data_IF_842030509618
#
_entry.id   IF_842030509618
#
_cell.length_a   1.000
_cell.length_b   1.000
_cell.length_c   1.000
_cell.angle_alpha   90.00
_cell.angle_beta   90.00
_cell.angle_gamma   90.00
#
_symmetry.space_group_name_H-M   'P 1'
#
loop_
_entity.id
_entity.type
_entity.pdbx_description
1 polymer ?
#
# COMPACT_ATOMS: atom_id res chain seq x y z
N UNK A 1 15.17 -9.54 -19.78
CA UNK A 1 14.89 -9.30 -18.43
C UNK A 1 16.26 -9.69 -18.02
N UNK A 2 16.71 -8.19 -17.03
CA UNK A 2 17.88 -8.08 -16.46
C UNK A 2 18.42 -8.72 -15.29
N UNK A 3 19.03 -9.60 -15.31
CA UNK A 3 20.19 -10.43 -14.53
C UNK A 3 20.49 -9.19 -13.27
N UNK A 4 20.24 -8.93 -11.96
CA UNK A 4 20.50 -7.80 -10.87
C UNK A 4 21.78 -8.86 -9.65
N UNK A 5 20.88 -10.02 -9.72
CA UNK A 5 21.96 -10.47 -8.74
C UNK A 5 21.48 -12.20 -8.51
N UNK A 6 22.17 -12.78 -7.53
CA UNK A 6 21.72 -14.34 -7.04
C UNK A 6 22.12 -14.49 -5.74
N UNK A 7 20.92 -15.57 -5.58
CA UNK A 7 20.58 -15.96 -4.11
C UNK A 7 21.60 -16.47 -3.48
N UNK A 8 22.13 -16.11 -2.12
CA UNK A 8 23.01 -16.82 -1.28
C UNK A 8 22.65 -18.09 -0.42
N UNK A 9 21.57 -17.03 0.30
CA UNK A 9 20.97 -18.41 1.35
C UNK A 9 19.22 -17.40 1.51
N UNK A 10 18.57 -18.68 2.45
CA UNK A 10 17.07 -17.75 2.94
C UNK A 10 17.45 -18.65 4.35
N UNK A 11 16.27 -17.60 5.09
CA UNK A 11 15.78 -17.78 6.87
C UNK A 11 14.26 -18.17 6.83
N UNK A 12 13.73 -17.51 8.01
CA UNK A 12 12.74 -18.55 8.40
C UNK A 12 11.77 -17.20 7.49
N UNK A 13 11.88 -15.86 7.07
CA UNK A 13 11.04 -15.11 6.63
C UNK A 13 11.28 -14.33 5.32
N UNK A 14 12.38 -14.79 5.08
CA UNK A 14 12.98 -14.11 3.63
C UNK A 14 14.10 -14.59 3.43
N UNK A 15 14.88 -14.16 2.20
CA UNK A 15 16.03 -14.91 1.24
C UNK A 15 16.79 -13.60 1.31
N UNK A 16 18.39 -13.71 0.86
CA UNK A 16 19.30 -13.07 0.85
C UNK A 16 20.15 -12.75 -0.24
N UNK A 17 20.55 -12.11 -1.15
CA UNK A 17 21.23 -12.17 -2.25
C UNK A 17 22.36 -10.89 -2.47
N UNK A 18 22.92 -11.67 -3.35
CA UNK A 18 23.82 -10.71 -3.90
C UNK A 18 24.16 -10.27 -4.95
N UNK A 19 24.50 -8.66 -5.11
CA UNK A 19 24.01 -7.48 -6.25
C UNK A 19 25.38 -6.86 -5.89
N UNK A 20 25.33 -6.09 -7.01
CA UNK A 20 26.05 -5.39 -7.30
C UNK A 20 24.98 -3.75 -7.61
N UNK A 21 24.10 -3.98 -7.31
CA UNK A 21 23.42 -2.64 -7.40
C UNK A 21 22.64 -2.55 -6.34
N UNK A 22 22.58 -1.28 -5.73
CA UNK A 22 22.00 -0.80 -4.33
C UNK A 22 20.50 -0.95 -4.78
N UNK A 23 19.88 -1.44 -4.18
CA UNK A 23 17.93 -1.39 -3.94
C UNK A 23 17.49 -0.80 -2.68
N UNK A 24 16.20 -0.07 -2.95
CA UNK A 24 15.84 0.89 -2.41
C UNK A 24 14.70 -0.09 -0.97
N UNK A 25 14.26 0.15 0.33
CA UNK A 25 13.44 -0.50 1.00
C UNK A 25 11.82 -0.40 0.19
N UNK A 26 11.63 -1.72 -0.12
CA UNK A 26 10.39 -1.50 -0.61
C UNK A 26 10.07 -1.86 -2.25
N UNK A 27 11.50 -1.38 -3.24
CA UNK A 27 11.74 -2.21 -4.71
C UNK A 27 11.05 -3.66 -4.49
N UNK A 28 10.99 -4.04 -6.00
CA UNK A 28 10.61 -4.95 -6.50
C UNK A 28 11.57 -5.94 -6.97
N UNK A 29 12.10 -7.15 -6.66
CA UNK A 29 12.64 -7.68 -7.80
C UNK A 29 12.13 -9.19 -8.05
N UNK A 30 12.12 -9.85 -8.98
CA UNK A 30 11.66 -11.40 -9.31
C UNK A 30 12.74 -12.36 -9.83
N UNK A 31 12.54 -14.16 -9.42
CA UNK A 31 12.80 -15.02 -9.79
C UNK A 31 12.14 -15.48 -10.33
N UNK A 32 12.96 -16.72 -11.16
CA UNK A 32 12.30 -17.77 -12.20
C UNK A 32 12.03 -19.35 -11.40
N UNK A 33 11.00 -19.47 -11.10
CA UNK A 33 10.44 -20.93 -10.58
C UNK A 33 9.17 -21.66 -11.08
N UNK A 34 9.83 -22.73 -11.67
CA UNK A 34 8.90 -23.46 -12.82
C UNK A 34 7.95 -22.29 -13.55
N UNK A 35 8.66 -21.64 -14.42
CA UNK A 35 8.70 -21.10 -15.35
C UNK A 35 7.59 -19.98 -15.40
N UNK A 36 7.21 -19.64 -13.63
CA UNK A 36 6.62 -18.58 -12.97
C UNK A 36 7.09 -17.33 -12.82
N UNK A 37 7.20 -15.80 -12.56
CA UNK A 37 7.86 -14.88 -12.18
C UNK A 37 7.40 -14.72 -10.81
N UNK A 38 8.35 -15.08 -9.86
CA UNK A 38 7.94 -14.81 -8.54
C UNK A 38 7.94 -13.56 -8.18
N UNK A 39 7.77 -12.57 -7.61
CA UNK A 39 7.40 -11.49 -7.01
C UNK A 39 8.59 -11.67 -5.78
N UNK A 40 9.26 -10.53 -5.60
CA UNK A 40 10.01 -10.65 -4.02
C UNK A 40 9.98 -9.01 -3.62
N UNK A 41 9.52 -8.40 -2.30
CA UNK A 41 9.76 -7.22 -2.12
C UNK A 41 11.14 -7.25 -1.05
N UNK A 42 11.98 -5.58 -1.67
CA UNK A 42 13.56 -5.63 -0.80
C UNK A 42 13.04 -5.31 0.54
N UNK A 43 13.50 -5.34 1.83
CA UNK A 43 13.62 -5.26 3.05
C UNK A 43 14.16 -4.36 3.85
N UNK A 44 15.59 -4.86 3.45
CA UNK A 44 16.90 -3.86 3.84
C UNK A 44 18.22 -4.78 2.78
N UNK A 45 19.04 -3.64 2.51
CA UNK A 45 20.38 -3.44 1.74
C UNK A 45 21.39 -3.24 2.68
N UNK A 46 22.65 -4.26 2.99
CA UNK A 46 23.53 -3.15 3.30
C UNK A 46 24.99 -3.66 2.27
N UNK A 47 26.01 -3.07 2.75
CA UNK A 47 27.49 -4.14 2.30
C UNK A 47 27.60 -5.18 2.36
N UNK A 48 28.26 -5.78 1.66
CA UNK A 48 28.46 -7.37 1.40
C UNK A 48 29.99 -7.47 2.38
N UNK A 49 30.94 -6.47 2.19
CA UNK A 49 32.08 -6.33 2.79
C UNK A 49 32.02 -4.67 2.61
N UNK A 50 32.70 -4.64 4.15
CA UNK A 50 33.04 -2.84 4.17
C UNK A 50 35.04 -2.75 3.71
N UNK A 51 35.39 -2.23 3.54
CA UNK A 51 36.61 -1.80 3.60
C UNK A 51 37.41 -1.97 5.17
N UNK A 52 38.20 -2.34 5.65
CA UNK A 52 39.35 -2.54 6.74
C UNK A 52 39.02 -0.97 7.53
N UNK A 53 38.59 -0.52 8.47
CA UNK A 53 38.69 0.90 9.30
C UNK A 53 39.52 1.98 8.92
N UNK A 54 40.83 1.20 9.22
CA UNK A 54 42.19 2.09 9.13
C UNK A 54 42.41 2.76 7.27
N UNK A 55 41.40 2.51 6.55
CA UNK A 55 41.60 2.43 5.38
C UNK A 55 40.83 3.52 5.02
N UNK A 56 39.89 3.69 5.78
CA UNK A 56 39.03 5.00 6.26
C UNK A 56 39.25 6.59 7.02
N UNK A 57 40.27 5.86 6.91
CA UNK A 57 40.52 7.60 8.40
C UNK A 57 41.77 8.45 7.12
N UNK A 58 42.01 8.36 6.15
CA UNK A 58 42.32 9.50 5.44
C UNK A 58 41.55 9.66 4.38
N UNK A 59 41.45 11.39 4.66
CA UNK A 59 40.17 12.10 3.69
C UNK A 59 41.26 12.66 2.34
N UNK A 60 42.21 11.91 2.35
CA UNK A 60 42.88 12.65 0.69
C UNK A 60 43.33 11.42 -0.29
N UNK A 61 43.66 10.43 0.81
CA UNK A 61 44.08 8.74 -0.35
C UNK A 61 42.54 7.94 0.02
N UNK A 62 41.78 7.38 -0.92
CA UNK A 62 40.87 6.62 -1.56
C UNK A 62 41.10 5.44 -0.94
N UNK A 63 40.28 4.70 -0.27
CA UNK A 63 40.09 3.40 0.39
C UNK A 63 40.36 2.35 -0.91
N UNK A 64 40.13 2.43 -1.43
CA UNK A 64 40.32 1.54 -3.24
C UNK A 64 42.00 1.53 -3.45
N UNK A 65 42.75 2.47 -3.14
CA UNK A 65 44.28 2.64 -3.53
C UNK A 65 44.71 2.21 -2.74
N UNK A 66 44.52 2.26 -1.20
CA UNK A 66 44.97 1.22 -0.39
C UNK A 66 44.46 0.03 0.26
N UNK A 67 43.32 -0.41 -0.80
CA UNK A 67 43.31 -1.92 -0.78
C UNK A 67 43.34 -2.39 -1.89
N UNK A 68 43.88 -1.97 -3.09
CA UNK A 68 44.99 -2.28 -3.95
C UNK A 68 46.59 -2.41 -3.86
N UNK A 69 47.24 -1.43 -2.74
CA UNK A 69 48.34 -1.31 -2.23
C UNK A 69 48.43 -2.38 -1.87
N UNK A 70 47.50 -3.06 -0.88
CA UNK A 70 47.67 -4.12 -0.02
C UNK A 70 47.07 -5.36 -0.29
N UNK A 71 46.87 -5.49 -1.80
CA UNK A 71 46.79 -6.59 -2.77
C UNK A 71 45.05 -7.23 -2.71
N UNK A 72 44.42 -6.42 -1.83
CA UNK A 72 42.91 -6.56 -2.05
C UNK A 72 42.23 -6.54 -3.34
N UNK A 73 41.54 -7.49 -3.61
CA UNK A 73 40.49 -6.80 -4.94
C UNK A 73 39.08 -5.96 -4.40
N UNK A 74 39.25 -4.55 -4.93
CA UNK A 74 38.47 -4.06 -4.87
C UNK A 74 36.96 -4.08 -5.59
N UNK A 75 36.37 -5.18 -6.28
CA UNK A 75 35.71 -5.46 -6.61
C UNK A 75 34.71 -6.41 -5.40
N UNK A 76 35.32 -6.91 -4.33
CA UNK A 76 34.54 -7.49 -3.39
C UNK A 76 34.13 -6.42 -2.50
N UNK A 77 34.45 -4.99 -2.24
CA UNK A 77 33.70 -4.14 -1.90
C UNK A 77 32.45 -3.28 -2.62
N UNK A 78 32.68 -3.83 -3.73
CA UNK A 78 31.61 -3.55 -4.74
C UNK A 78 30.07 -3.80 -4.58
N UNK A 79 29.82 -5.08 -3.30
CA UNK A 79 28.63 -6.31 -3.65
C UNK A 79 27.71 -5.60 -2.45
N UNK A 80 26.58 -5.76 -2.85
CA UNK A 80 25.29 -5.41 -1.64
C UNK A 80 24.73 -7.17 -1.38
N UNK A 81 24.55 -6.93 0.26
CA UNK A 81 23.57 -8.26 0.46
C UNK A 81 22.29 -7.48 0.60
N UNK A 82 21.43 -8.55 0.08
CA UNK A 82 19.98 -7.70 0.12
C UNK A 82 18.87 -8.63 0.67
N UNK A 83 18.09 -8.42 1.72
CA UNK A 83 17.23 -9.26 2.14
C UNK A 83 15.79 -9.05 1.21
N UNK A 84 15.20 -9.86 1.32
CA UNK A 84 13.56 -9.91 0.36
C UNK A 84 12.72 -10.55 1.37
N UNK A 85 11.39 -10.52 0.75
CA UNK A 85 10.27 -11.72 1.44
C UNK A 85 9.79 -11.59 0.43
N UNK A 86 9.54 -13.12 0.39
CA UNK A 86 9.03 -13.67 -1.42
C UNK A 86 7.17 -13.08 -1.11
N UNK A 87 6.65 -12.49 -2.31
CA UNK A 87 5.52 -12.33 -1.85
C UNK A 87 4.34 -13.05 -2.71
N UNK A 88 5.03 -13.43 -3.89
CA UNK A 88 4.37 -14.20 -4.93
C UNK A 88 4.33 -14.42 -6.60
N UNK A 89 3.27 -15.10 -6.96
CA UNK A 89 2.84 -14.48 -9.00
C UNK A 89 1.70 -14.63 -8.97
N UNK A 90 1.30 -13.87 -9.80
CA UNK A 90 0.03 -13.47 -10.29
C UNK A 90 -0.16 -14.86 -11.58
N UNK A 91 -0.80 -15.34 -11.48
CA UNK A 91 -1.68 -16.85 -12.09
C UNK A 91 -2.63 -16.45 -13.08
N UNK A 92 -2.57 -16.17 -14.61
CA UNK A 92 -3.63 -15.53 -15.34
C UNK A 92 -4.24 -16.80 -15.56
N UNK A 93 -4.28 -17.85 -15.34
CA UNK A 93 -5.54 -19.14 -15.70
C UNK A 93 -6.24 -19.03 -14.89
N UNK A 94 -5.99 -19.04 -13.51
CA UNK A 94 -6.80 -18.56 -12.34
C UNK A 94 -7.73 -17.35 -11.99
N UNK A 95 -6.81 -16.40 -12.47
CA UNK A 95 -6.97 -14.98 -12.34
C UNK A 95 -6.57 -14.45 -10.94
N UNK A 96 -5.11 -15.34 -10.01
CA UNK A 96 -5.57 -15.45 -8.77
C UNK A 96 -3.58 -15.21 -8.25
N UNK A 97 -3.63 -14.67 -7.08
CA UNK A 97 -2.44 -14.56 -6.57
C UNK A 97 -1.89 -15.46 -5.57
N UNK A 98 -1.12 -16.12 -6.13
CA UNK A 98 -0.39 -17.58 -5.39
C UNK A 98 0.97 -17.03 -5.00
N UNK A 99 0.73 -17.29 -3.59
CA UNK A 99 2.21 -17.34 -2.76
C UNK A 99 2.90 -19.04 -3.16
N UNK A 100 3.81 -18.85 -3.53
CA UNK A 100 4.35 -20.12 -3.77
C UNK A 100 5.04 -21.30 -2.31
N UNK A 101 4.88 -20.72 -1.27
CA UNK A 101 5.46 -21.18 -0.13
C UNK A 101 6.67 -21.81 0.21
N UNK A 102 7.53 -21.64 -0.65
CA UNK A 102 9.11 -22.12 -1.22
C UNK A 102 9.46 -20.89 -1.23
N UNK A 103 11.08 -20.49 -0.72
CA UNK A 103 11.91 -19.86 -1.24
C UNK A 103 12.89 -20.38 -2.09
N UNK A 104 13.49 -19.20 -2.62
CA UNK A 104 14.82 -19.63 -3.91
C UNK A 104 15.58 -20.63 -3.16
N UNK A 105 16.49 -21.22 -4.14
CA UNK A 105 17.28 -22.05 -3.77
C UNK A 105 18.70 -21.29 -4.04
N UNK A 106 19.82 -21.43 -3.08
CA UNK A 106 21.24 -20.76 -3.33
C UNK A 106 21.56 -20.96 -4.54
N UNK A 107 21.66 -19.64 -5.35
CA UNK A 107 22.57 -19.70 -6.53
C UNK A 107 21.18 -19.63 -7.83
N UNK A 108 20.37 -19.23 -7.37
CA UNK A 108 18.62 -19.02 -7.90
C UNK A 108 19.57 -17.43 -8.60
N UNK A 109 19.00 -17.00 -9.87
CA UNK A 109 19.30 -15.56 -10.43
C UNK A 109 18.58 -14.69 -10.40
N UNK A 110 18.31 -13.68 -9.43
CA UNK A 110 17.00 -12.58 -8.93
C UNK A 110 17.48 -11.20 -10.59
N UNK A 111 16.56 -11.23 -11.03
CA UNK A 111 15.89 -10.36 -12.10
C UNK A 111 14.83 -8.70 -11.43
N UNK A 112 15.20 -7.96 -12.36
CA UNK A 112 14.52 -6.68 -11.49
C UNK A 112 12.93 -7.01 -12.18
N UNK A 113 11.92 -6.74 -11.23
CA UNK A 113 10.79 -6.88 -11.90
C UNK A 113 10.38 -5.41 -12.32
N UNK A 114 10.04 -5.90 -14.23
CA UNK A 114 9.46 -5.06 -15.04
C UNK A 114 7.93 -4.48 -14.67
N UNK A 115 7.96 -3.58 -15.30
CA UNK A 115 6.30 -2.63 -15.34
C UNK A 115 5.43 -4.22 -15.60
N UNK A 116 5.77 -4.96 -16.80
CA UNK A 116 4.80 -6.20 -17.13
C UNK A 116 4.45 -7.09 -15.59
N UNK A 117 5.38 -7.52 -15.07
CA UNK A 117 5.20 -8.19 -14.19
C UNK A 117 4.29 -7.94 -13.02
N UNK A 118 5.11 -6.02 -12.88
CA UNK A 118 4.04 -5.33 -11.57
C UNK A 118 2.81 -5.02 -12.13
N UNK A 119 2.55 -5.17 -13.66
CA UNK A 119 0.91 -4.95 -13.95
C UNK A 119 0.19 -6.40 -13.40
N UNK A 120 0.79 -7.17 -13.71
CA UNK A 120 0.14 -8.51 -13.70
C UNK A 120 -0.55 -9.32 -12.31
N UNK A 121 0.41 -8.17 -11.14
CA UNK A 121 -0.24 -8.09 -9.63
C UNK A 121 -2.00 -7.48 -9.92
N UNK A 122 -2.05 -6.12 -10.91
CA UNK A 122 -3.34 -5.90 -10.47
C UNK A 122 -4.31 -6.66 -11.70
N UNK A 123 -5.79 -7.22 -10.82
CA UNK A 123 -6.60 -8.03 -11.37
C UNK A 123 -7.52 -7.02 -12.76
N UNK A 124 -7.75 -6.02 -12.27
CA UNK A 124 -8.00 -4.68 -13.48
C UNK A 124 -6.73 -3.61 -14.00
N UNK A 125 -7.18 -3.51 -15.45
CA UNK A 125 -6.53 -2.29 -15.99
C UNK A 125 -7.42 -0.66 -15.66
N UNK A 126 -6.02 -0.08 -16.05
CA UNK A 126 -6.47 1.20 -15.06
C UNK A 126 -7.45 1.50 -16.52
N UNK A 127 -8.45 2.62 -15.88
CA UNK A 127 -9.62 3.03 -17.23
C UNK A 127 -10.57 1.99 -17.56
N UNK A 128 -10.17 0.34 -17.05
CA UNK A 128 -11.41 -0.18 -16.76
C UNK A 128 -12.62 -0.27 -16.18
N UNK A 129 -13.75 -0.49 -16.66
CA UNK A 129 -14.85 -0.34 -15.40
C UNK A 129 -15.01 -1.21 -14.48
N UNK A 130 -14.77 -1.05 -13.25
CA UNK A 130 -14.68 -1.56 -11.71
C UNK A 130 -13.66 -1.41 -11.54
N UNK A 131 -12.48 -0.62 -12.16
CA UNK A 131 -11.27 -0.33 -11.84
C UNK A 131 -11.26 0.77 -10.58
N UNK A 132 -10.33 0.63 -10.08
CA UNK A 132 -9.69 2.40 -8.80
C UNK A 132 -8.35 2.69 -9.03
N UNK A 133 -7.44 3.56 -9.37
CA UNK A 133 -6.46 3.74 -9.48
C UNK A 133 -6.16 4.46 -8.37
N UNK A 134 -5.42 4.16 -7.75
CA UNK A 134 -4.99 4.13 -6.29
C UNK A 134 -3.28 5.25 -6.28
N UNK A 135 -2.45 5.17 -7.40
CA UNK A 135 -1.32 5.73 -7.13
C UNK A 135 -0.46 4.44 -8.08
N UNK A 136 0.99 4.69 -7.91
CA UNK A 136 1.93 4.10 -8.60
C UNK A 136 2.59 2.99 -7.95
N UNK A 137 3.06 2.29 -8.19
CA UNK A 137 4.02 1.55 -7.37
C UNK A 137 5.68 2.07 -7.31
N UNK A 138 6.00 1.90 -5.80
CA UNK A 138 7.23 2.54 -5.75
C UNK A 138 8.41 2.29 -6.78
N UNK A 139 9.19 3.28 -7.09
CA UNK A 139 10.37 3.34 -7.83
C UNK A 139 9.97 2.56 -9.30
N UNK A 140 9.01 2.94 -9.41
CA UNK A 140 8.55 2.24 -11.23
C UNK A 140 7.49 3.16 -11.52
N UNK A 141 7.05 2.88 -12.83
CA UNK A 141 6.10 3.89 -13.40
C UNK A 141 5.15 2.92 -13.79
N UNK A 142 4.82 1.89 -13.25
CA UNK A 142 3.87 0.93 -12.83
C UNK A 142 2.64 1.17 -12.21
N UNK A 143 1.38 1.55 -12.93
CA UNK A 143 0.32 2.06 -11.50
C UNK A 143 -0.49 0.94 -10.93
N UNK A 144 -0.68 1.58 -9.72
CA UNK A 144 -1.09 0.28 -8.96
C UNK A 144 -3.03 0.49 -8.65
N UNK A 145 -3.87 -0.77 -9.40
CA UNK A 145 -4.99 -0.35 -9.50
C UNK A 145 -5.71 -1.53 -8.80
N UNK A 146 -6.39 -0.97 -8.38
CA UNK A 146 -8.21 -2.07 -7.00
C UNK A 146 -9.02 -2.66 -7.74
N UNK A 147 -9.27 -3.44 -7.59
CA UNK A 147 -11.07 -4.27 -8.52
C UNK A 147 -12.13 -2.89 -7.24
N UNK A 148 -12.63 -2.37 -7.69
CA UNK A 148 -13.93 -1.64 -6.75
C UNK A 148 -14.62 -2.53 -6.78
N UNK A 149 -15.32 -3.97 -7.44
CA UNK A 149 -15.69 -4.85 -7.02
C UNK A 149 -15.70 -5.72 -5.81
N UNK A 150 -14.12 -5.93 -5.43
CA UNK A 150 -13.18 -6.58 -4.43
C UNK A 150 -13.30 -5.31 -3.37
N UNK A 151 -13.40 -4.44 -3.80
CA UNK A 151 -12.81 -3.01 -2.19
C UNK A 151 -14.48 -3.03 -1.81
N UNK A 152 -15.42 -3.45 -2.40
CA UNK A 152 -17.13 -2.65 -1.92
C UNK A 152 -17.65 -4.07 -1.52
N UNK A 153 -17.59 -4.87 -1.96
CA UNK A 153 -17.77 -6.49 -1.67
C UNK A 153 -17.18 -7.10 -0.39
N UNK A 154 -15.92 -6.61 -0.15
CA UNK A 154 -15.37 -6.66 1.16
C UNK A 154 -15.30 -5.23 2.24
N UNK A 155 -14.67 -5.86 4.01
CA UNK A 155 -14.31 -4.79 4.08
C UNK A 155 -13.35 -3.96 4.30
N UNK A 156 -13.36 -2.58 3.62
CA UNK A 156 -12.24 -1.91 3.51
C UNK A 156 -11.50 -1.42 4.67
N UNK A 157 -10.36 -1.12 5.13
CA UNK A 157 -9.26 -0.58 6.71
C UNK A 157 -8.42 0.07 5.87
N UNK A 158 -8.74 1.34 6.04
CA UNK A 158 -7.59 2.20 5.89
C UNK A 158 -6.91 3.14 7.04
N UNK A 159 -5.87 2.33 7.37
CA UNK A 159 -4.84 2.71 8.88
C UNK A 159 -3.55 3.53 8.81
N UNK A 160 -3.46 4.58 9.35
CA UNK A 160 -2.28 5.37 9.16
C UNK A 160 -2.05 6.48 10.15
N UNK A 161 -1.14 6.69 10.66
CA UNK A 161 -0.61 8.01 11.75
C UNK A 161 -1.18 9.43 11.25
N UNK A 162 -1.41 10.20 12.00
CA UNK A 162 -1.62 11.46 11.84
C UNK A 162 -0.82 12.12 10.57
N UNK A 163 -0.93 13.11 9.56
CA UNK A 163 -0.48 13.52 8.43
C UNK A 163 0.40 12.48 7.84
N UNK A 164 -0.06 11.13 7.99
CA UNK A 164 0.66 10.72 7.20
C UNK A 164 -0.64 10.16 5.31
N UNK A 165 -1.19 10.71 5.13
CA UNK A 165 -1.60 10.81 4.18
C UNK A 165 -4.05 9.92 4.44
N UNK A 166 -3.85 9.26 5.09
CA UNK A 166 -5.29 8.77 5.51
C UNK A 166 -6.43 9.63 4.38
N UNK A 167 -6.61 10.82 4.77
CA UNK A 167 -8.22 11.26 4.72
C UNK A 167 -7.46 11.48 2.92
N UNK A 168 -6.44 11.63 2.32
CA UNK A 168 -6.35 12.04 0.73
C UNK A 168 -6.43 10.91 0.38
N UNK A 169 -5.80 9.53 0.70
CA UNK A 169 -6.14 8.40 0.06
C UNK A 169 -7.53 7.80 0.27
N UNK A 170 -8.54 8.13 1.07
CA UNK A 170 -9.70 8.44 0.82
C UNK A 170 -10.18 9.08 -0.07
N UNK A 171 -10.45 10.21 -0.29
CA UNK A 171 -10.21 10.82 -1.09
C UNK A 171 -10.07 10.53 -2.81
N UNK A 172 -9.10 10.41 -2.85
CA UNK A 172 -8.88 9.44 -4.21
C UNK A 172 -9.76 7.94 -4.12
N UNK A 173 -10.09 6.94 -3.36
CA UNK A 173 -10.46 6.09 -3.68
C UNK A 173 -11.86 6.32 -3.46
N UNK A 174 -12.94 7.66 -3.04
CA UNK A 174 -14.07 7.91 -3.28
C UNK A 174 -13.87 8.88 -4.68
N UNK A 175 -13.16 9.72 -5.17
CA UNK A 175 -13.22 9.66 -6.59
C UNK A 175 -13.09 8.98 -7.68
N UNK A 176 -12.42 7.83 -7.74
CA UNK A 176 -12.18 6.68 -8.10
C UNK A 176 -13.69 6.12 -8.22
N UNK A 177 -14.10 5.95 -7.12
CA UNK A 177 -15.73 5.14 -6.75
C UNK A 177 -16.63 6.29 -7.81
N UNK A 178 -16.65 7.36 -7.62
CA UNK A 178 -17.31 8.47 -8.64
C UNK A 178 -16.83 8.86 -9.96
N UNK A 179 -16.49 7.83 -10.05
CA UNK A 179 -15.92 8.40 -11.56
C UNK A 179 -16.87 7.34 -12.28
N UNK A 180 -16.58 7.99 -13.96
CA UNK A 180 -18.20 7.70 -14.97
C UNK A 180 -17.54 5.85 -15.20
N UNK A 181 -16.64 5.42 -14.86
CA UNK A 181 -16.36 3.69 -14.98
C UNK A 181 -17.13 3.07 -13.91
N UNK A 182 -17.45 3.73 -12.64
CA UNK A 182 -17.99 2.83 -11.73
C UNK A 182 -18.96 3.44 -11.11
N UNK A 183 -19.54 4.74 -11.46
CA UNK A 183 -20.84 5.38 -11.00
C UNK A 183 -21.53 4.72 -9.36
N UNK A 184 -20.15 4.84 -8.41
CA UNK A 184 -21.11 4.17 -7.25
C UNK A 184 -21.12 5.40 -6.22
N UNK A 185 -22.09 4.75 -5.46
CA UNK A 185 -22.90 5.69 -4.23
C UNK A 185 -21.92 5.41 -2.98
N UNK A 186 -21.79 7.21 -2.39
CA UNK A 186 -20.93 6.67 -1.53
C UNK A 186 -21.57 7.62 -0.59
N UNK A 187 -21.51 7.04 0.75
CA UNK A 187 -22.19 7.55 2.28
C UNK A 187 -20.58 7.83 3.09
N UNK A 188 -20.62 8.91 3.63
CA UNK A 188 -19.04 9.07 4.33
C UNK A 188 -19.45 9.72 5.64
N UNK A 189 -19.54 9.28 6.29
CA UNK A 189 -19.89 10.08 8.03
C UNK A 189 -18.10 10.51 8.43
N UNK A 190 -18.56 11.97 8.35
CA UNK A 190 -17.18 12.62 8.34
C UNK A 190 -17.01 13.74 9.48
N UNK A 191 -16.45 12.93 10.98
CA UNK A 191 -16.77 13.71 11.95
C UNK A 191 -16.06 15.31 12.24
N UNK A 192 -14.81 15.54 10.97
CA UNK A 192 -13.91 16.66 11.20
C UNK A 192 -13.76 17.06 10.06
N UNK A 193 -15.31 17.09 9.07
CA UNK A 193 -15.40 17.88 8.11
C UNK A 193 -14.31 18.07 7.21
N UNK A 194 -13.65 17.41 6.33
CA UNK A 194 -12.49 17.16 5.74
C UNK A 194 -13.00 16.70 4.20
N UNK A 195 -14.28 16.32 3.86
CA UNK A 195 -14.43 15.35 2.57
C UNK A 195 -15.36 16.74 1.97
N UNK A 196 -15.92 17.89 2.71
CA UNK A 196 -16.41 18.85 1.80
C UNK A 196 -15.82 19.29 0.61
N UNK A 197 -14.69 19.28 0.45
CA UNK A 197 -14.10 19.60 -0.96
C UNK A 197 -14.71 18.63 -2.13
N UNK A 198 -15.19 17.62 -1.66
CA UNK A 198 -16.02 16.18 -2.70
C UNK A 198 -17.24 16.96 -3.78
N UNK A 199 -17.43 18.21 -3.26
CA UNK A 199 -18.64 18.52 -3.52
C UNK A 199 -18.21 19.04 -5.10
N UNK A 200 -16.81 19.30 -5.62
CA UNK A 200 -16.24 20.04 -6.65
C UNK A 200 -16.48 18.87 -8.08
N UNK A 201 -16.64 17.75 -7.54
CA UNK A 201 -16.83 16.34 -8.27
C UNK A 201 -17.86 17.08 -9.50
N UNK A 202 -18.71 17.10 -8.73
CA UNK A 202 -19.97 17.22 -9.45
C UNK A 202 -19.50 18.62 -10.79
N UNK A 203 -19.11 19.25 -10.50
CA UNK A 203 -19.11 20.00 -11.90
C UNK A 203 -17.48 20.16 -12.78
N UNK A 204 -16.33 18.72 -12.51
CA UNK A 204 -15.56 18.45 -13.39
C UNK A 204 -16.19 17.36 -14.06
N UNK A 205 -15.46 18.04 -15.17
CA UNK A 205 -16.00 17.16 -16.60
C UNK A 205 -15.51 15.76 -16.65
N UNK A 206 -14.16 15.65 -16.01
CA UNK A 206 -13.87 14.24 -16.13
C UNK A 206 -14.75 13.23 -15.20
N UNK A 207 -15.58 13.59 -14.91
CA UNK A 207 -16.38 12.41 -13.86
C UNK A 207 -17.75 12.56 -14.43
N UNK A 208 -17.93 12.95 -15.32
CA UNK A 208 -19.29 13.19 -16.16
C UNK A 208 -19.24 12.36 -17.58
N UNK A 209 -20.12 11.69 -18.15
CA UNK A 209 -20.47 10.72 -19.21
C UNK A 209 -21.84 11.68 -19.56
N UNK A 210 -22.27 11.53 -21.10
CA UNK A 210 -23.25 12.08 -21.55
C UNK A 210 -24.87 11.12 -20.90
N UNK A 211 -24.81 10.40 -19.93
CA UNK A 211 -25.74 9.29 -19.17
C UNK A 211 -25.77 10.09 -17.97
N UNK A 212 -24.09 10.00 -17.52
CA UNK A 212 -23.94 9.91 -15.78
C UNK A 212 -23.30 11.67 -15.27
N UNK A 213 -24.02 11.69 -14.42
CA UNK A 213 -23.50 13.15 -13.53
C UNK A 213 -23.12 12.76 -12.09
N UNK A 214 -22.31 12.85 -11.45
CA UNK A 214 -22.01 12.49 -9.94
C UNK A 214 -22.68 13.69 -9.60
N UNK A 215 -23.60 13.57 -7.77
CA UNK A 215 -24.28 14.04 -7.49
C UNK A 215 -23.67 14.22 -5.71
N UNK A 216 -23.38 15.18 -5.12
CA UNK A 216 -23.08 15.24 -3.63
C UNK A 216 -23.65 16.36 -2.98
N UNK A 217 -23.99 15.34 -2.28
CA UNK A 217 -25.18 16.39 -1.08
C UNK A 217 -24.64 16.24 0.16
N UNK A 218 -24.13 17.53 0.97
CA UNK A 218 -23.28 17.56 1.94
C UNK A 218 -24.65 17.89 3.12
N UNK A 219 -24.78 17.08 4.40
CA UNK A 219 -25.33 16.94 5.36
C UNK A 219 -25.07 17.96 6.57
N UNK A 220 -24.90 19.35 6.79
CA UNK A 220 -24.18 19.41 8.37
C UNK A 220 -25.24 18.82 9.63
N UNK A 221 -24.51 18.85 10.63
CA UNK A 221 -25.04 18.67 11.84
C UNK A 221 -26.70 19.35 12.27
N UNK A 222 -26.16 20.74 12.01
CA UNK A 222 -27.64 21.42 12.13
C UNK A 222 -28.91 21.22 11.16
N UNK A 223 -28.22 19.86 10.08
CA UNK A 223 -29.56 20.04 9.33
C UNK A 223 -29.91 18.18 9.44
N UNK A 224 -29.19 17.82 10.44
CA UNK A 224 -29.99 16.77 11.01
C UNK A 224 -30.85 16.36 11.79
N UNK A 225 -32.43 16.66 11.71
CA UNK A 225 -33.27 16.63 12.89
C UNK A 225 -33.57 14.94 13.10
N UNK A 226 -33.30 14.61 14.16
CA UNK A 226 -34.13 13.32 14.67
C UNK A 226 -35.12 13.80 15.66
N UNK A 227 -36.47 13.13 15.34
CA UNK A 227 -37.82 12.98 16.23
C UNK A 227 -37.01 12.63 17.63
N UNK A 228 -37.90 13.08 18.57
CA UNK A 228 -37.92 12.79 19.73
C UNK A 228 -38.31 11.48 20.23
N UNK A 229 -39.24 10.91 19.46
CA UNK A 229 -40.42 9.67 19.44
C UNK A 229 -39.28 8.94 18.51
N UNK A 230 -38.35 8.48 18.11
CA UNK A 230 -37.29 7.91 17.72
C UNK A 230 -36.31 7.45 17.97
N UNK A 231 -35.76 8.30 19.09
CA UNK A 231 -34.85 7.94 20.53
C UNK A 231 -35.27 6.93 21.49
N UNK A 232 -34.56 5.51 21.44
CA UNK A 232 -35.01 5.11 22.50
C UNK A 232 -34.45 5.32 24.42
N UNK A 233 -34.61 4.76 25.33
CA UNK A 233 -34.22 5.43 26.18
C UNK A 233 -32.23 5.40 26.44
N UNK A 234 -32.10 4.52 26.17
CA UNK A 234 -30.67 4.36 25.97
C UNK A 234 -30.01 5.62 24.97
N UNK A 235 -30.90 6.15 24.11
CA UNK A 235 -30.33 7.16 23.06
C UNK A 235 -30.47 8.33 23.85
N UNK A 236 -31.29 8.35 24.69
CA UNK A 236 -31.15 9.86 25.71
C UNK A 236 -30.61 9.86 26.94
N UNK A 237 -30.03 8.50 27.38
CA UNK A 237 -28.91 7.96 28.73
C UNK A 237 -27.66 8.25 28.01
N UNK A 238 -27.19 7.64 26.76
CA UNK A 238 -26.01 8.35 26.20
C UNK A 238 -25.64 9.81 25.84
N UNK A 239 -26.76 10.68 25.50
CA UNK A 239 -27.16 11.71 25.27
C UNK A 239 -26.82 12.68 26.63
N UNK A 240 -27.11 12.67 27.82
CA UNK A 240 -27.09 13.14 28.81
C UNK A 240 -26.22 12.81 30.13
N UNK A 241 -25.54 11.38 29.73
CA UNK A 241 -24.53 10.89 30.46
C UNK A 241 -23.47 11.55 30.35
N UNK A 242 -22.93 12.79 30.86
CA UNK A 242 -21.72 13.09 30.38
C UNK A 242 -20.85 12.57 31.91
N UNK A 243 -20.46 11.34 32.48
CA UNK A 243 -20.17 10.19 32.88
C UNK A 243 -20.77 10.52 34.73
N UNK A 244 -21.36 11.30 35.13
CA UNK A 244 -21.94 11.75 36.35
C UNK A 244 -23.23 11.07 36.98
N UNK A 245 -24.03 10.56 35.67
CA UNK A 245 -24.99 9.63 35.81
C UNK A 245 -24.85 7.85 36.55
N UNK A 246 -24.98 8.20 37.98
CA UNK A 246 -25.79 6.82 38.87
C UNK A 246 -26.34 5.75 38.16
N UNK A 247 -26.26 4.14 38.30
CA UNK A 247 -26.65 3.40 37.82
C UNK A 247 -28.12 3.30 38.20
N UNK A 248 -28.60 3.84 39.39
CA UNK A 248 -29.73 4.14 40.01
C UNK A 248 -30.94 5.26 39.01
N UNK A 249 -29.38 6.04 38.81
CA UNK A 249 -30.59 7.32 37.84
C UNK A 249 -30.86 6.74 36.62
N UNK A 250 -30.18 6.22 35.91
CA UNK A 250 -30.26 5.32 34.66
C UNK A 250 -31.40 4.61 34.81
N UNK A 251 -31.75 3.82 35.44
CA UNK A 251 -32.67 2.61 36.01
C UNK A 251 -33.83 3.41 36.38
N UNK A 252 -33.95 4.87 37.33
CA UNK A 252 -35.03 5.09 37.09
C UNK A 252 -35.87 5.72 35.86
N UNK A 253 -34.97 6.25 34.93
CA UNK A 253 -35.30 6.77 33.59
C UNK A 253 -36.12 5.73 32.84
N UNK A 254 -35.43 4.78 32.57
CA UNK A 254 -35.59 3.71 32.19
C UNK A 254 -37.32 3.10 32.37
N UNK A 255 -37.92 3.44 33.60
CA UNK A 255 -38.77 2.94 34.00
C UNK A 255 -40.18 4.14 34.06
N UNK A 256 -39.71 5.16 33.53
CA UNK A 256 -40.57 6.30 33.59
C UNK A 256 -41.14 6.61 31.78
N UNK A 257 -40.76 6.52 31.01
CA UNK A 257 -40.69 5.88 30.02
C UNK A 257 -40.83 5.02 28.83
#
# INVERSE_FOLDING_TARGET
>A
MTVVGTVLTHSKDDFTFITKCPFKVGEFVCYLMNRNHILSRVRHTEPLNDYPVEFLFDAVIDASDLAAFYGLDNNDYQYYRVSAAVVGYFDRTFNEFINPRVKPLSGTKIELADAQILSDVNRVSKGEVGSAHIGTIMSTNSDAVLSVREMVSQHLSIIASTGAGKSYTVGVIVEELMSKNNMASVLIFDPHGEYSVLADIQNNPAFCDDDYRPKVKIVKSDQIKIRVSDLRVADFISIMDDGSMTEKMKRLFKKRL
#
